data_IF_357783704533
#
_entry.id   IF_357783704533
#
_cell.length_a   1.000
_cell.length_b   1.000
_cell.length_c   1.000
_cell.angle_alpha   90.00
_cell.angle_beta   90.00
_cell.angle_gamma   90.00
#
_symmetry.space_group_name_H-M   'P 1'
#
loop_
_entity.id
_entity.type
_entity.pdbx_description
1 polymer ?
#
# COMPACT_ATOMS: atom_id res chain seq x y z
N UNK A 1 13.24 -86.25 -27.25
CA UNK A 1 14.39 -85.79 -27.30
C UNK A 1 14.47 -84.04 -27.17
N UNK A 2 14.13 -83.45 -26.33
CA UNK A 2 14.64 -83.60 -24.86
C UNK A 2 14.63 -81.91 -24.32
N UNK A 3 14.72 -81.85 -23.00
CA UNK A 3 14.20 -80.32 -22.42
C UNK A 3 15.14 -79.24 -22.28
N UNK A 4 15.00 -78.51 -21.07
CA UNK A 4 15.36 -76.95 -21.27
C UNK A 4 15.94 -75.98 -22.06
N UNK A 5 15.60 -74.60 -21.92
CA UNK A 5 15.59 -73.79 -20.38
C UNK A 5 15.25 -72.43 -20.86
N UNK A 6 14.77 -71.92 -19.53
CA UNK A 6 14.71 -70.10 -19.58
C UNK A 6 15.71 -69.33 -19.84
N UNK A 7 16.10 -68.50 -20.34
CA UNK A 7 17.14 -66.94 -20.05
C UNK A 7 16.21 -65.90 -20.40
N UNK A 8 15.92 -65.30 -19.55
CA UNK A 8 16.27 -63.79 -19.25
C UNK A 8 16.74 -62.95 -20.31
N UNK A 9 16.30 -61.85 -21.09
CA UNK A 9 16.46 -60.74 -21.82
C UNK A 9 16.88 -60.04 -20.76
N UNK A 10 18.85 -59.93 -20.99
CA UNK A 10 19.37 -58.98 -20.28
C UNK A 10 19.79 -57.72 -21.56
N UNK A 11 19.94 -56.53 -20.68
CA UNK A 11 20.38 -55.23 -21.73
C UNK A 11 21.52 -55.43 -22.83
N UNK A 12 21.59 -54.87 -23.79
CA UNK A 12 22.80 -54.85 -24.71
C UNK A 12 22.50 -53.10 -24.68
N UNK A 13 23.80 -52.46 -24.79
CA UNK A 13 23.81 -51.13 -24.80
C UNK A 13 24.14 -50.73 -26.39
N UNK A 14 23.24 -50.24 -27.41
CA UNK A 14 23.45 -49.36 -28.55
C UNK A 14 24.63 -48.13 -28.40
N UNK A 15 26.09 -48.08 -28.60
CA UNK A 15 26.67 -47.13 -28.27
C UNK A 15 26.17 -46.25 -30.12
N UNK A 16 24.97 -45.08 -29.55
CA UNK A 16 25.32 -43.98 -31.22
C UNK A 16 26.19 -43.10 -30.95
N UNK A 17 27.11 -43.29 -32.53
CA UNK A 17 28.20 -42.01 -32.49
C UNK A 17 27.23 -40.52 -32.09
N UNK A 18 28.19 -39.74 -31.46
CA UNK A 18 27.88 -38.40 -31.60
C UNK A 18 28.49 -37.65 -32.62
N UNK A 19 27.24 -37.45 -33.49
CA UNK A 19 27.69 -36.31 -34.71
C UNK A 19 27.91 -35.34 -34.25
N UNK A 20 28.97 -34.26 -34.06
CA UNK A 20 29.03 -32.85 -33.18
C UNK A 20 28.42 -32.02 -34.43
N UNK A 21 27.39 -31.46 -34.06
CA UNK A 21 26.92 -30.23 -34.61
C UNK A 21 27.59 -28.91 -34.12
N UNK A 22 27.55 -28.42 -35.12
CA UNK A 22 28.58 -27.22 -34.98
C UNK A 22 28.40 -25.97 -34.31
N UNK A 23 28.44 -26.07 -32.81
CA UNK A 23 28.06 -24.27 -32.04
C UNK A 23 28.10 -23.63 -32.96
N UNK A 24 27.14 -22.57 -33.37
CA UNK A 24 26.94 -21.48 -34.19
C UNK A 24 27.58 -20.45 -32.77
N UNK A 25 28.74 -20.38 -33.43
CA UNK A 25 29.74 -19.00 -32.60
C UNK A 25 28.36 -17.82 -32.74
N UNK A 26 28.01 -17.20 -31.46
CA UNK A 26 27.44 -16.04 -31.58
C UNK A 26 28.70 -15.01 -31.42
N UNK A 27 27.99 -14.59 -32.84
CA UNK A 27 29.03 -13.36 -33.08
C UNK A 27 28.59 -12.23 -31.64
N UNK A 28 29.34 -12.12 -30.85
CA UNK A 28 29.29 -10.62 -29.77
C UNK A 28 29.04 -9.50 -30.22
N UNK A 29 28.11 -8.66 -30.52
CA UNK A 29 28.28 -7.46 -31.18
C UNK A 29 29.30 -6.60 -30.34
N UNK A 30 30.29 -6.12 -30.94
CA UNK A 30 31.29 -5.45 -30.29
C UNK A 30 31.34 -4.02 -31.21
N UNK A 31 30.12 -3.54 -29.80
CA UNK A 31 29.93 -2.01 -30.36
C UNK A 31 29.04 -1.12 -29.73
N UNK A 32 28.79 -1.34 -28.55
CA UNK A 32 28.45 -0.20 -27.49
C UNK A 32 29.08 0.28 -26.39
N UNK A 33 29.89 1.22 -26.74
CA UNK A 33 30.32 1.90 -25.46
C UNK A 33 28.94 2.44 -25.09
N UNK A 34 28.39 1.51 -24.10
CA UNK A 34 27.67 2.43 -23.32
C UNK A 34 28.08 3.06 -22.28
N UNK A 35 27.31 4.69 -22.22
CA UNK A 35 27.75 5.52 -21.27
C UNK A 35 27.85 5.11 -19.96
N UNK A 36 28.64 5.58 -19.23
CA UNK A 36 29.09 4.57 -17.71
C UNK A 36 27.23 4.87 -16.94
N UNK A 37 26.90 3.47 -16.49
CA UNK A 37 26.48 3.73 -15.24
C UNK A 37 25.89 4.47 -14.81
N UNK A 38 26.92 5.25 -14.20
CA UNK A 38 26.93 6.71 -13.08
C UNK A 38 26.38 8.14 -14.06
N UNK A 39 26.72 7.99 -15.25
CA UNK A 39 26.31 8.97 -16.01
C UNK A 39 25.31 9.34 -16.65
N UNK A 40 24.57 7.87 -16.35
CA UNK A 40 23.15 7.75 -16.76
C UNK A 40 21.90 7.74 -15.66
N UNK A 41 22.63 7.49 -14.69
CA UNK A 41 21.50 8.46 -13.10
C UNK A 41 21.94 10.05 -12.97
N UNK A 42 22.62 10.94 -13.66
CA UNK A 42 22.73 12.22 -13.55
C UNK A 42 22.15 12.83 -14.75
N UNK A 43 21.62 12.19 -15.50
CA UNK A 43 20.82 12.81 -16.61
C UNK A 43 19.63 13.52 -16.15
N UNK A 44 19.38 14.62 -15.86
CA UNK A 44 18.08 15.37 -15.60
C UNK A 44 17.04 15.63 -16.84
N UNK A 45 17.32 15.36 -17.63
CA UNK A 45 16.41 15.58 -19.18
C UNK A 45 15.49 14.61 -19.41
N UNK A 46 15.38 13.54 -18.71
CA UNK A 46 14.65 12.64 -19.15
C UNK A 46 13.88 12.02 -17.65
N UNK A 47 12.71 13.36 -17.16
CA UNK A 47 11.75 12.78 -15.90
C UNK A 47 10.85 12.09 -16.47
N UNK A 48 10.54 10.77 -15.71
CA UNK A 48 9.56 9.15 -16.53
C UNK A 48 8.29 10.07 -15.39
N UNK A 49 7.09 9.59 -16.20
CA UNK A 49 6.04 10.14 -15.72
C UNK A 49 5.97 9.94 -14.62
N UNK A 50 6.01 8.89 -14.04
CA UNK A 50 6.18 8.64 -12.84
C UNK A 50 7.08 9.30 -11.32
N UNK A 51 8.16 9.94 -11.91
CA UNK A 51 8.93 11.20 -11.30
C UNK A 51 7.97 12.21 -11.52
N UNK A 52 7.42 12.83 -12.57
CA UNK A 52 6.96 13.99 -13.07
C UNK A 52 5.81 14.51 -11.92
N UNK A 53 5.23 13.42 -11.85
CA UNK A 53 3.97 13.75 -10.68
C UNK A 53 4.68 14.17 -9.06
N UNK A 54 5.59 13.71 -8.69
CA UNK A 54 6.23 14.42 -7.42
C UNK A 54 7.13 15.28 -7.89
N UNK A 55 7.88 16.01 -9.13
CA UNK A 55 8.93 16.30 -8.52
C UNK A 55 8.64 18.04 -8.36
N UNK A 56 7.34 18.47 -8.58
CA UNK A 56 6.64 19.81 -8.09
C UNK A 56 6.47 19.63 -6.77
N UNK A 57 6.95 20.58 -5.93
CA UNK A 57 6.80 20.64 -4.50
C UNK A 57 5.05 21.40 -4.67
N UNK A 58 4.62 20.99 -3.96
CA UNK A 58 2.81 21.18 -2.94
C UNK A 58 2.87 21.68 -1.79
N UNK A 59 3.02 23.34 -2.15
CA UNK A 59 2.74 24.20 -0.96
C UNK A 59 1.46 23.62 0.17
N UNK A 60 0.47 23.58 -0.47
CA UNK A 60 -1.01 22.83 0.22
C UNK A 60 -0.70 21.79 1.30
N UNK A 61 0.60 20.70 0.69
CA UNK A 61 0.73 19.58 1.44
C UNK A 61 2.07 19.50 2.19
N UNK A 62 2.70 21.08 2.42
CA UNK A 62 3.49 21.20 3.22
C UNK A 62 2.98 20.96 4.98
N UNK A 63 4.38 20.50 5.83
CA UNK A 63 3.56 20.08 7.40
C UNK A 63 4.90 20.89 8.23
N UNK A 64 4.39 20.71 9.12
CA UNK A 64 5.04 21.49 10.19
C UNK A 64 5.99 20.42 10.97
N UNK A 65 7.22 20.49 10.42
CA UNK A 65 7.89 19.16 11.30
C UNK A 65 8.44 19.79 13.05
N UNK A 66 8.62 19.27 13.89
CA UNK A 66 8.88 19.42 14.87
C UNK A 66 10.44 18.48 15.67
N UNK A 67 11.36 19.04 15.47
CA UNK A 67 12.87 18.08 15.68
C UNK A 67 13.00 18.07 16.83
N UNK A 68 12.25 18.31 17.70
CA UNK A 68 12.69 17.71 19.16
C UNK A 68 11.49 16.50 19.54
N UNK A 69 10.47 16.13 18.61
CA UNK A 69 9.90 15.57 18.62
C UNK A 69 10.35 13.88 18.32
N UNK A 70 10.38 12.92 18.96
CA UNK A 70 10.98 11.67 18.59
C UNK A 70 10.15 10.30 19.84
N UNK A 71 9.80 9.41 18.59
CA UNK A 71 9.08 8.17 19.51
C UNK A 71 10.84 7.15 19.87
N UNK A 72 10.62 6.04 21.18
CA UNK A 72 11.42 5.91 21.30
C UNK A 72 10.82 4.04 22.25
N UNK A 73 11.33 3.10 21.40
CA UNK A 73 10.86 1.49 22.23
C UNK A 73 11.61 1.77 23.84
N UNK A 74 11.17 1.29 25.38
CA UNK A 74 12.05 0.65 25.98
C UNK A 74 11.45 -0.19 26.58
N UNK A 75 12.47 -0.95 27.48
CA UNK A 75 11.61 -1.61 28.38
C UNK A 75 11.44 -0.65 29.88
N UNK A 76 10.40 -0.98 30.17
CA UNK A 76 10.09 -0.05 31.18
C UNK A 76 10.77 -0.02 32.80
N UNK A 77 10.69 -1.46 33.07
CA UNK A 77 11.26 -1.35 34.43
C UNK A 77 12.64 -1.76 34.77
N UNK A 78 13.34 -1.72 33.44
CA UNK A 78 14.64 -1.86 33.37
C UNK A 78 15.04 -0.24 33.55
N UNK A 79 14.72 0.65 32.56
CA UNK A 79 14.72 2.20 32.86
C UNK A 79 14.24 2.90 34.07
N UNK A 80 13.18 2.52 34.12
CA UNK A 80 12.67 3.38 35.36
C UNK A 80 12.96 2.84 36.45
N UNK A 81 13.68 1.33 36.69
CA UNK A 81 14.04 0.98 38.02
C UNK A 81 15.37 1.61 38.39
N UNK A 82 16.35 1.50 37.21
CA UNK A 82 17.34 2.22 37.62
C UNK A 82 17.21 3.64 37.46
N UNK A 83 16.24 3.98 37.49
CA UNK A 83 15.98 5.80 37.27
C UNK A 83 15.78 5.59 38.57
N UNK A 84 15.23 4.78 39.86
CA UNK A 84 14.69 4.86 41.07
C UNK A 84 15.89 4.73 42.06
N UNK A 85 17.04 4.31 42.02
CA UNK A 85 18.45 4.10 42.36
C UNK A 85 18.95 5.69 42.42
N UNK A 86 18.78 5.95 41.04
CA UNK A 86 19.50 7.49 40.79
C UNK A 86 18.80 8.99 41.08
N UNK A 87 17.30 8.89 41.22
CA UNK A 87 16.35 9.74 41.64
C UNK A 87 15.79 9.96 42.80
N UNK A 88 15.80 11.43 43.63
CA UNK A 88 14.95 11.77 44.67
C UNK A 88 13.80 12.29 44.47
N UNK A 89 13.00 12.71 45.56
CA UNK A 89 11.73 13.52 45.27
C UNK A 89 12.29 15.09 45.79
N UNK A 90 12.78 16.33 44.86
CA UNK A 90 13.01 17.09 44.99
C UNK A 90 12.17 17.79 46.17
N UNK A 91 10.92 17.75 46.15
CA UNK A 91 10.03 18.19 47.31
C UNK A 91 10.30 17.95 49.33
N UNK A 92 9.79 16.08 49.19
CA UNK A 92 10.40 15.69 50.55
C UNK A 92 11.84 15.15 50.33
N UNK A 93 13.06 14.60 49.59
CA UNK A 93 13.80 14.55 49.38
C UNK A 93 13.78 12.67 49.91
N UNK A 94 12.54 11.98 49.95
CA UNK A 94 12.78 10.69 49.72
C UNK A 94 12.67 9.86 48.15
N UNK A 95 12.94 9.10 48.13
CA UNK A 95 13.36 7.75 47.05
C UNK A 95 11.70 7.85 46.43
N UNK A 96 12.20 7.82 45.34
CA UNK A 96 10.50 7.86 44.32
C UNK A 96 10.85 6.52 43.36
N UNK A 97 9.51 6.01 43.09
CA UNK A 97 8.48 4.96 42.38
C UNK A 97 8.02 5.18 40.94
N UNK A 98 8.02 4.48 39.99
CA UNK A 98 7.75 4.63 38.89
C UNK A 98 6.56 3.75 38.81
N UNK A 99 5.39 4.15 38.72
CA UNK A 99 4.59 3.39 37.75
C UNK A 99 3.64 3.34 36.50
N UNK A 100 3.28 2.71 35.73
CA UNK A 100 1.80 2.79 34.46
C UNK A 100 1.03 3.10 35.24
N UNK A 101 -0.10 4.21 34.71
CA UNK A 101 -1.16 4.57 35.11
C UNK A 101 -2.38 5.08 33.89
N UNK A 102 -3.48 4.29 34.30
CA UNK A 102 -4.39 5.36 33.06
C UNK A 102 -4.02 4.73 31.31
N UNK A 103 -3.34 3.57 31.39
CA UNK A 103 -3.30 2.96 29.98
C UNK A 103 -4.63 3.19 29.10
N UNK A 104 -3.99 3.79 27.61
CA UNK A 104 -5.18 3.57 26.66
C UNK A 104 -4.38 3.50 25.27
N UNK A 105 -5.06 1.97 24.70
CA UNK A 105 -4.06 1.96 23.68
C UNK A 105 -2.59 1.20 23.80
N UNK A 106 -1.81 2.41 23.33
CA UNK A 106 -0.37 2.37 23.28
C UNK A 106 0.42 3.42 24.44
N UNK A 107 -0.32 4.39 24.58
CA UNK A 107 -0.30 5.59 25.57
C UNK A 107 -1.05 5.02 27.05
N UNK A 108 -0.24 5.90 28.18
CA UNK A 108 -0.13 5.74 29.53
C UNK A 108 0.44 6.96 29.83
N UNK A 109 -0.33 7.10 31.42
CA UNK A 109 0.46 8.34 32.52
C UNK A 109 1.79 7.34 33.18
N UNK A 110 3.28 7.60 33.32
CA UNK A 110 3.90 7.55 34.17
C UNK A 110 3.83 8.33 34.97
N UNK A 111 3.55 7.49 36.12
CA UNK A 111 2.98 8.03 37.94
C UNK A 111 4.40 8.02 38.72
N UNK A 112 4.31 9.04 39.21
CA UNK A 112 6.16 9.02 39.99
C UNK A 112 5.56 9.52 41.57
N UNK A 113 5.76 8.34 42.68
CA UNK A 113 5.57 8.16 43.89
C UNK A 113 6.26 8.30 44.85
N UNK A 114 6.40 9.21 46.17
CA UNK A 114 6.84 9.25 46.45
C UNK A 114 5.96 9.63 48.11
N UNK A 115 6.72 9.47 49.73
CA UNK A 115 6.68 10.59 50.17
C UNK A 115 5.44 11.82 50.49
N UNK A 116 5.29 12.51 49.10
CA UNK A 116 4.52 13.38 48.87
C UNK A 116 2.66 12.94 48.91
N UNK A 117 1.70 13.90 49.14
CA UNK A 117 0.66 13.50 49.23
C UNK A 117 -0.11 13.32 47.96
N UNK A 118 0.69 14.05 46.89
CA UNK A 118 -0.03 14.23 45.65
C UNK A 118 1.41 13.65 44.85
N UNK A 119 1.08 12.46 44.30
CA UNK A 119 1.65 11.60 43.15
C UNK A 119 1.85 12.57 41.77
N UNK A 120 3.05 12.61 41.36
CA UNK A 120 3.34 13.51 39.89
C UNK A 120 3.00 12.93 38.78
N UNK A 121 2.30 13.32 37.72
CA UNK A 121 1.92 12.39 36.57
C UNK A 121 1.90 13.08 35.38
N UNK A 122 2.68 12.13 34.48
CA UNK A 122 3.65 13.00 33.49
C UNK A 122 2.96 11.74 31.99
N UNK A 123 2.30 13.05 30.77
CA UNK A 123 1.92 11.88 29.78
C UNK A 123 3.08 11.35 29.05
N UNK A 124 3.04 9.96 28.70
CA UNK A 124 3.89 8.82 28.23
C UNK A 124 4.04 9.77 26.71
N UNK A 125 3.36 10.33 25.92
CA UNK A 125 3.41 10.84 24.61
C UNK A 125 2.14 11.99 24.24
N UNK A 126 1.88 13.20 23.63
CA UNK A 126 1.11 14.11 23.42
C UNK A 126 -0.11 13.72 23.46
N UNK A 127 -1.10 14.18 24.31
CA UNK A 127 -2.44 14.33 23.98
C UNK A 127 -3.03 15.06 22.83
N UNK A 128 -4.40 14.24 22.53
CA UNK A 128 -5.16 15.05 21.47
C UNK A 128 -6.63 14.75 22.23
N UNK A 129 -6.88 16.57 22.57
CA UNK A 129 -7.85 16.40 23.93
C UNK A 129 -7.49 15.32 24.80
N UNK A 130 -8.27 13.95 24.96
CA UNK A 130 -7.99 12.82 26.05
C UNK A 130 -7.94 11.40 25.22
N UNK A 131 -7.40 11.75 24.49
CA UNK A 131 -6.44 10.63 23.75
C UNK A 131 -5.39 10.86 23.32
N UNK A 132 -4.76 10.11 23.94
CA UNK A 132 -3.10 9.77 23.24
C UNK A 132 -3.02 9.85 21.66
N UNK A 133 -2.04 10.68 21.33
CA UNK A 133 -1.65 10.95 19.83
C UNK A 133 -0.99 9.77 19.16
N UNK A 134 -0.32 8.54 19.79
CA UNK A 134 0.62 7.49 19.64
C UNK A 134 -0.64 6.46 19.11
N UNK A 135 -1.50 6.72 19.47
CA UNK A 135 -2.60 5.30 19.17
C UNK A 135 -3.42 5.93 17.74
N UNK A 136 -3.66 7.16 17.47
CA UNK A 136 -3.17 7.35 16.15
C UNK A 136 -2.74 7.13 14.89
N UNK A 137 -1.60 7.93 15.19
CA UNK A 137 -0.42 7.12 14.51
C UNK A 137 0.11 5.81 14.23
N UNK A 138 -0.33 4.72 14.90
CA UNK A 138 0.44 3.82 15.18
C UNK A 138 -0.79 2.71 14.18
N UNK A 139 -2.31 3.83 14.33
CA UNK A 139 -3.55 2.65 13.65
C UNK A 139 -3.00 3.06 12.15
N UNK A 140 -2.98 4.28 12.07
CA UNK A 140 -3.03 4.60 10.68
C UNK A 140 -1.49 3.85 9.76
N UNK A 141 -0.80 4.08 10.42
CA UNK A 141 0.61 3.39 9.91
C UNK A 141 0.58 1.82 9.66
N UNK A 142 -0.09 1.27 10.63
CA UNK A 142 -0.79 -0.28 10.72
C UNK A 142 -1.82 -0.33 9.38
N UNK A 143 -2.26 0.70 9.48
CA UNK A 143 -3.50 0.58 8.12
C UNK A 143 -2.69 0.61 6.41
N UNK A 144 -1.45 1.54 6.90
CA UNK A 144 -0.68 1.75 5.50
C UNK A 144 0.24 0.71 5.02
N UNK A 145 0.37 -0.30 5.62
CA UNK A 145 1.24 -1.41 5.57
C UNK A 145 -0.16 -2.92 5.63
N UNK A 146 -1.30 -2.56 5.69
CA UNK A 146 -2.25 -3.44 5.14
C UNK A 146 -2.29 -4.11 6.57
N UNK A 147 -2.12 -3.61 7.56
CA UNK A 147 -2.26 -4.53 9.22
C UNK A 147 -3.38 -4.26 9.40
N UNK A 148 -5.15 -5.10 9.37
CA UNK A 148 -5.84 -4.68 10.29
C UNK A 148 -6.05 -5.05 11.56
N UNK A 149 -6.66 -4.84 12.86
CA UNK A 149 -7.09 -5.39 14.25
C UNK A 149 -6.18 -6.28 14.68
N UNK A 150 -6.21 -7.57 14.09
CA UNK A 150 -6.21 -8.22 14.55
C UNK A 150 -4.79 -8.65 14.57
N UNK A 151 -3.95 -7.83 13.23
CA UNK A 151 -2.53 -7.65 13.20
C UNK A 151 -1.69 -6.73 14.14
N UNK A 152 -2.49 -6.12 14.36
CA UNK A 152 -1.87 -5.21 15.45
C UNK A 152 -2.56 -5.37 16.71
N UNK A 153 -3.11 -6.41 17.49
CA UNK A 153 -2.98 -7.39 18.45
C UNK A 153 -1.85 -8.48 18.70
N UNK A 154 -1.90 -8.96 17.18
CA UNK A 154 -0.65 -10.09 17.64
C UNK A 154 0.41 -9.18 17.53
N UNK A 155 0.61 -7.67 16.80
CA UNK A 155 2.06 -7.23 16.99
C UNK A 155 2.14 -6.75 18.27
N UNK A 156 1.17 -5.87 19.13
CA UNK A 156 1.15 -5.55 20.48
C UNK A 156 1.38 -7.45 21.54
N UNK A 157 1.01 -7.77 21.14
CA UNK A 157 1.25 -9.38 21.92
C UNK A 157 2.26 -9.70 22.44
N UNK A 158 3.21 -9.76 20.77
CA UNK A 158 4.37 -10.37 20.41
C UNK A 158 5.28 -10.05 20.59
N UNK A 159 4.96 -8.68 20.54
CA UNK A 159 6.12 -7.20 21.40
C UNK A 159 6.37 -7.24 22.75
N UNK A 160 5.63 -7.54 23.76
CA UNK A 160 4.99 -7.79 24.71
C UNK A 160 4.34 -5.59 25.23
N UNK A 161 4.25 -5.20 24.19
CA UNK A 161 3.97 -4.26 24.47
C UNK A 161 2.44 -4.32 25.63
N UNK A 162 2.39 -4.07 27.18
CA UNK A 162 1.41 -4.15 27.96
C UNK A 162 0.25 -2.69 27.47
N UNK A 163 -0.60 -3.07 26.86
CA UNK A 163 -0.93 -1.86 26.03
C UNK A 163 -2.72 -2.50 25.53
N UNK A 164 -3.73 -2.12 25.17
CA UNK A 164 -5.16 -2.94 25.07
C UNK A 164 -5.61 -1.86 23.95
N UNK A 165 -5.62 -2.67 22.64
CA UNK A 165 -6.46 -2.17 21.71
C UNK A 165 -7.36 -2.78 20.76
N UNK A 166 -8.44 -2.22 21.73
CA UNK A 166 -9.81 -2.46 21.79
C UNK A 166 -10.69 -2.33 20.34
N UNK A 167 -11.92 -2.82 20.05
CA UNK A 167 -12.29 -2.70 18.55
C UNK A 167 -12.84 -0.99 18.89
N UNK A 168 -13.73 -0.65 19.94
CA UNK A 168 -14.36 0.68 19.65
C UNK A 168 -13.18 1.63 19.85
N UNK A 169 -11.56 1.38 20.16
CA UNK A 169 -10.99 2.93 19.74
C UNK A 169 -10.20 2.75 18.57
N UNK A 170 -10.07 1.02 17.99
CA UNK A 170 -9.56 0.92 16.88
C UNK A 170 -10.67 2.44 15.32
N UNK A 171 -11.56 1.31 16.20
CA UNK A 171 -12.78 2.01 14.60
C UNK A 171 -13.36 3.46 14.99
N UNK A 172 -12.98 3.58 16.37
CA UNK A 172 -12.96 5.16 16.54
C UNK A 172 -12.00 5.85 15.85
N UNK A 173 -10.96 5.80 15.99
CA UNK A 173 -9.78 6.03 14.85
C UNK A 173 -9.50 5.65 13.29
N UNK A 174 -10.27 4.58 12.79
CA UNK A 174 -10.81 4.70 11.72
C UNK A 174 -11.75 5.69 10.76
N UNK A 175 -12.64 5.82 11.92
CA UNK A 175 -13.74 7.10 11.39
C UNK A 175 -13.12 8.19 11.02
N UNK A 176 -11.80 8.66 12.50
CA UNK A 176 -11.20 9.91 12.04
C UNK A 176 -9.99 9.83 11.00
N UNK A 177 -9.53 8.78 10.79
CA UNK A 177 -9.07 8.63 9.51
C UNK A 177 -9.66 9.07 8.56
N UNK A 178 -10.68 8.38 7.93
CA UNK A 178 -11.45 8.31 6.75
C UNK A 178 -12.22 9.57 6.72
N UNK A 179 -12.37 10.93 7.97
CA UNK A 179 -12.71 11.90 7.05
C UNK A 179 -11.51 12.65 6.84
N UNK A 180 -9.98 12.29 7.82
CA UNK A 180 -8.68 13.15 7.55
C UNK A 180 -8.52 12.76 5.56
N UNK A 181 -8.64 11.31 5.71
CA UNK A 181 -8.11 10.98 4.20
C UNK A 181 -8.64 11.28 3.49
N UNK A 182 -9.94 11.75 3.31
CA UNK A 182 -11.19 11.60 2.25
C UNK A 182 -11.29 13.81 2.00
N UNK A 183 -10.91 14.42 2.96
CA UNK A 183 -10.32 15.90 2.98
C UNK A 183 -8.88 15.95 2.41
N UNK A 184 -8.14 15.26 2.53
CA UNK A 184 -6.95 15.35 1.82
C UNK A 184 -6.62 14.88 0.35
N UNK A 185 -7.57 13.55 -0.04
CA UNK A 185 -7.81 13.01 -0.93
C UNK A 185 -7.97 14.20 -1.97
N UNK A 186 -9.90 14.53 -1.77
CA UNK A 186 -10.25 15.79 -2.23
C UNK A 186 -9.73 16.79 -3.31
N UNK A 187 -8.81 17.21 -1.89
CA UNK A 187 -7.40 18.41 -2.53
C UNK A 187 -6.42 18.01 -3.33
N UNK A 188 -5.85 17.32 -3.47
CA UNK A 188 -5.06 15.94 -4.14
C UNK A 188 -6.16 16.01 -5.69
N UNK A 189 -7.18 14.97 -5.79
CA UNK A 189 -7.89 15.01 -6.76
C UNK A 189 -8.06 16.25 -7.59
N UNK A 190 -8.74 17.42 -6.88
CA UNK A 190 -8.68 18.59 -7.53
C UNK A 190 -8.06 19.38 -7.69
N UNK A 191 -6.57 19.33 -7.45
CA UNK A 191 -5.36 19.66 -7.99
C UNK A 191 -5.10 18.48 -9.53
N UNK A 192 -4.95 17.36 -9.45
CA UNK A 192 -4.77 16.86 -10.36
C UNK A 192 -5.83 17.19 -11.70
N UNK A 193 -6.73 17.38 -11.13
CA UNK A 193 -7.71 17.88 -12.55
C UNK A 193 -7.51 19.47 -13.10
N UNK A 194 -6.95 20.04 -12.24
CA UNK A 194 -6.43 21.77 -12.93
C UNK A 194 -5.48 21.37 -13.65
N UNK A 195 -4.53 20.69 -13.08
CA UNK A 195 -3.25 19.92 -13.86
C UNK A 195 -3.04 19.67 -14.83
N UNK A 196 -4.11 18.70 -15.43
CA UNK A 196 -5.02 17.85 -16.34
C UNK A 196 -5.34 18.97 -17.54
N UNK A 197 -6.42 19.88 -16.78
CA UNK A 197 -6.58 20.68 -17.97
C UNK A 197 -5.86 21.90 -18.21
N UNK A 198 -4.90 22.38 -17.46
CA UNK A 198 -3.79 22.97 -17.92
C UNK A 198 -3.32 22.31 -18.97
N UNK A 199 -2.47 21.12 -18.94
CA UNK A 199 -2.08 20.14 -19.97
C UNK A 199 -2.92 20.13 -21.23
N UNK A 200 -3.94 20.01 -20.83
CA UNK A 200 -4.89 19.40 -22.49
C UNK A 200 -4.74 20.59 -22.58
N UNK A 201 -5.55 22.23 -22.37
CA UNK A 201 -5.58 23.14 -23.07
C UNK A 201 -4.05 23.52 -23.73
N UNK A 202 -3.02 23.16 -23.16
CA UNK A 202 -1.70 23.01 -24.19
C UNK A 202 -1.46 22.22 -25.02
N UNK A 203 -1.95 21.15 -25.08
CA UNK A 203 -1.66 19.97 -25.81
C UNK A 203 -2.75 20.06 -27.32
N UNK A 204 -4.06 20.41 -26.82
CA UNK A 204 -5.40 20.23 -27.82
C UNK A 204 -6.21 21.55 -28.06
N UNK A 205 -5.77 23.07 -27.62
CA UNK A 205 -6.06 23.91 -27.40
C UNK A 205 -7.64 24.38 -27.03
N UNK A 206 -8.09 22.91 -26.48
CA UNK A 206 -9.35 22.93 -25.75
C UNK A 206 -9.28 22.19 -24.21
N UNK A 207 -9.77 23.41 -23.48
CA UNK A 207 -9.44 22.80 -21.87
C UNK A 207 -10.67 22.12 -21.19
N UNK A 208 -11.71 22.48 -22.00
CA UNK A 208 -12.98 21.99 -21.20
C UNK A 208 -13.48 20.08 -21.51
N UNK A 209 -12.96 19.79 -22.42
CA UNK A 209 -12.98 18.13 -22.45
C UNK A 209 -11.44 17.28 -21.95
N UNK A 210 -11.55 16.58 -21.18
CA UNK A 210 -10.93 15.95 -20.66
C UNK A 210 -10.59 14.22 -21.38
N UNK A 211 -9.70 14.33 -21.96
CA UNK A 211 -9.50 12.61 -22.37
C UNK A 211 -8.96 12.19 -20.84
N UNK A 212 -9.66 10.96 -20.72
CA UNK A 212 -9.44 10.11 -19.55
C UNK A 212 -9.21 8.36 -19.85
N UNK A 213 -8.62 7.97 -19.27
CA UNK A 213 -8.03 6.73 -19.18
C UNK A 213 -8.67 5.91 -18.26
N UNK A 214 -9.49 4.50 -18.03
CA UNK A 214 -10.41 4.14 -17.57
C UNK A 214 -10.81 2.86 -17.19
N UNK A 215 -10.43 1.92 -15.48
CA UNK A 215 -10.19 0.33 -15.41
C UNK A 215 -11.08 0.67 -14.14
N UNK A 216 -11.17 -0.99 -14.11
CA UNK A 216 -11.60 -1.46 -12.59
C UNK A 216 -10.70 -2.64 -11.91
N UNK A 217 -10.52 -2.12 -10.91
CA UNK A 217 -10.26 -3.88 -10.23
C UNK A 217 -10.73 -4.50 -8.86
N UNK A 218 -10.50 -6.05 -9.07
CA UNK A 218 -11.26 -6.49 -7.88
C UNK A 218 -10.77 -7.28 -7.03
N UNK A 219 -10.71 -7.12 -5.59
CA UNK A 219 -9.84 -7.69 -4.62
C UNK A 219 -10.07 -9.26 -4.54
N UNK A 220 -10.67 -9.97 -5.54
CA UNK A 220 -10.35 -11.53 -5.46
C UNK A 220 -10.60 -11.45 -7.42
N UNK A 221 -9.61 -12.81 -7.73
CA UNK A 221 -10.16 -12.91 -8.85
C UNK A 221 -11.37 -13.77 -9.40
N UNK A 222 -12.06 -13.47 -10.42
CA UNK A 222 -13.11 -14.56 -10.94
C UNK A 222 -14.34 -13.44 -10.32
N UNK A 223 -15.54 -14.08 -11.11
CA UNK A 223 -17.03 -12.93 -10.65
C UNK A 223 -17.44 -13.43 -9.05
N UNK A 224 -16.70 -14.19 -7.90
CA UNK A 224 -16.89 -13.86 -6.57
C UNK A 224 -16.17 -12.79 -5.98
N UNK A 225 -15.48 -11.86 -6.45
CA UNK A 225 -15.35 -10.58 -5.86
C UNK A 225 -16.47 -9.61 -5.55
N UNK A 226 -16.10 -9.44 -4.02
CA UNK A 226 -17.17 -8.95 -3.00
C UNK A 226 -17.10 -6.79 -3.01
N UNK A 227 -16.08 -6.87 -3.38
CA UNK A 227 -15.26 -5.52 -3.21
C UNK A 227 -14.16 -5.16 -4.68
N UNK A 228 -14.94 -4.25 -5.73
CA UNK A 228 -14.04 -3.52 -6.64
C UNK A 228 -13.68 -2.13 -6.53
N UNK A 229 -13.40 -1.50 -7.68
CA UNK A 229 -12.02 -0.19 -7.56
C UNK A 229 -12.59 0.17 -8.85
N UNK A 230 -13.25 1.56 -9.30
CA UNK A 230 -12.73 2.00 -10.55
C UNK A 230 -12.34 3.10 -10.72
N UNK A 231 -10.95 3.45 -11.01
CA UNK A 231 -10.63 4.23 -11.14
C UNK A 231 -10.39 5.52 -12.61
N UNK A 232 -10.02 6.87 -12.91
CA UNK A 232 -10.27 7.49 -13.53
C UNK A 232 -8.58 7.98 -13.27
N UNK A 233 -7.52 8.48 -14.69
CA UNK A 233 -6.59 9.07 -14.86
C UNK A 233 -6.38 9.82 -15.99
N UNK A 234 -5.75 10.65 -15.83
CA UNK A 234 -5.94 11.90 -17.07
C UNK A 234 -4.81 11.39 -18.20
N UNK A 235 -4.82 12.01 -19.41
CA UNK A 235 -3.88 11.25 -20.84
C UNK A 235 -2.45 11.95 -20.02
N UNK A 236 -2.87 13.34 -19.77
CA UNK A 236 -1.33 14.32 -19.86
C UNK A 236 -0.61 14.29 -18.40
N UNK A 237 -1.71 14.56 -17.28
CA UNK A 237 -0.93 14.45 -16.17
C UNK A 237 -0.03 13.11 -15.92
N UNK A 238 -1.42 11.58 -16.18
CA UNK A 238 -0.84 10.33 -15.85
C UNK A 238 -1.18 10.19 -14.20
N UNK A 239 -1.93 11.54 -13.66
CA UNK A 239 -2.25 11.39 -12.01
C UNK A 239 -4.01 10.75 -12.52
N UNK A 240 -4.42 10.22 -10.87
CA UNK A 240 -5.59 9.50 -11.11
C UNK A 240 -6.40 10.88 -10.75
N UNK A 241 -7.73 11.13 -11.35
CA UNK A 241 -8.72 11.99 -11.59
C UNK A 241 -9.59 11.90 -10.59
N UNK A 242 -10.48 10.54 -10.36
CA UNK A 242 -11.16 9.96 -9.41
C UNK A 242 -11.00 8.81 -9.58
N UNK A 243 -11.95 8.21 -8.32
CA UNK A 243 -11.70 6.97 -7.81
C UNK A 243 -12.95 6.57 -7.08
N UNK A 244 -13.85 5.14 -7.50
CA UNK A 244 -15.37 4.57 -6.72
C UNK A 244 -14.85 3.21 -6.40
N UNK A 245 -15.20 3.04 -5.19
CA UNK A 245 -15.26 1.92 -4.64
C UNK A 245 -16.35 1.44 -4.49
N UNK A 246 -16.94 0.19 -5.31
CA UNK A 246 -17.93 -0.42 -5.45
C UNK A 246 -18.25 -1.77 -4.26
N UNK A 247 -18.86 -2.20 -3.79
CA UNK A 247 -19.68 -2.99 -3.36
C UNK A 247 -20.43 -3.68 -3.66
N UNK A 248 -20.73 -5.43 -4.16
CA UNK A 248 -21.71 -6.50 -4.13
C UNK A 248 -22.50 -6.50 -3.01
N UNK A 249 -21.55 -6.46 -1.68
CA UNK A 249 -21.84 -6.80 -0.10
C UNK A 249 -22.46 -5.78 0.75
N UNK A 250 -23.66 -5.23 1.12
CA UNK A 250 -23.71 -4.53 1.89
C UNK A 250 -24.53 -4.84 3.68
N UNK A 251 -23.71 -4.76 4.64
CA UNK A 251 -24.44 -5.76 5.68
C UNK A 251 -25.70 -5.29 6.03
N UNK A 252 -25.97 -3.74 5.87
CA UNK A 252 -27.48 -3.32 6.24
C UNK A 252 -28.12 -3.89 4.98
N UNK A 253 -28.00 -4.28 3.76
CA UNK A 253 -29.00 -4.82 2.69
C UNK A 253 -28.71 -5.95 3.06
N UNK A 254 -27.82 -7.28 3.58
CA UNK A 254 -27.67 -8.32 4.59
C UNK A 254 -29.24 -8.51 5.17
N UNK A 255 -28.65 -7.70 6.32
CA UNK A 255 -29.70 -7.26 7.74
C UNK A 255 -31.23 -7.36 6.60
N UNK A 256 -31.15 -6.14 6.53
CA UNK A 256 -32.97 -5.62 5.72
C UNK A 256 -33.58 -6.62 4.74
N UNK A 257 -32.65 -7.44 4.14
CA UNK A 257 -33.13 -8.68 3.17
C UNK A 257 -33.66 -10.18 4.16
N UNK A 258 -32.89 -10.06 5.57
CA UNK A 258 -34.26 -10.76 6.52
C UNK A 258 -35.23 -10.09 7.25
N UNK A 259 -35.29 -8.86 6.72
CA UNK A 259 -37.31 -8.05 6.48
C UNK A 259 -37.73 -8.00 5.10
N UNK A 260 -37.73 -8.59 4.25
CA UNK A 260 -38.40 -8.69 3.23
C UNK A 260 -40.16 -8.89 3.49
N UNK A 261 -40.79 -7.97 3.30
CA UNK A 261 -42.68 -8.22 2.88
C UNK A 261 -42.62 -6.69 4.23
N UNK A 262 -42.10 -6.19 5.05
CA UNK A 262 -42.60 -4.98 6.01
C UNK A 262 -42.72 -3.93 4.31
N UNK A 263 -43.08 -2.72 4.51
CA UNK A 263 -43.28 -1.39 4.44
C UNK A 263 -41.88 -0.52 3.97
N UNK A 264 -41.06 -0.89 5.14
CA UNK A 264 -39.99 -0.19 5.00
C UNK A 264 -38.75 -1.07 3.80
N UNK A 265 -38.68 -2.08 3.89
CA UNK A 265 -38.13 -2.81 3.46
C UNK A 265 -38.18 -2.38 1.89
N UNK A 266 -39.26 -2.48 1.33
CA UNK A 266 -39.52 -2.41 0.20
C UNK A 266 -39.16 -0.91 -0.21
N UNK A 267 -39.08 0.30 0.31
CA UNK A 267 -38.65 1.36 0.18
C UNK A 267 -37.22 1.87 -0.22
N UNK A 268 -37.02 0.96 0.62
CA UNK A 268 -35.34 0.82 1.29
C UNK A 268 -34.32 0.23 -0.12
N UNK A 269 -35.15 -0.92 -0.71
CA UNK A 269 -35.02 -1.59 -2.03
C UNK A 269 -34.82 -0.53 -3.23
N UNK A 270 -36.19 0.40 -3.11
CA UNK A 270 -36.26 0.97 -4.32
C UNK A 270 -35.04 2.38 -4.91
N UNK A 271 -34.60 2.53 -3.22
CA UNK A 271 -33.52 3.83 -3.39
C UNK A 271 -31.90 2.87 -3.72
N UNK A 272 -31.62 1.52 -3.45
CA UNK A 272 -30.30 1.51 -3.70
C UNK A 272 -30.33 0.63 -4.99
N UNK A 273 -31.59 0.25 -6.26
CA UNK A 273 -31.13 0.17 -7.16
C UNK A 273 -30.73 1.49 -8.07
N UNK A 274 -30.98 2.12 -8.01
CA UNK A 274 -30.74 3.90 -9.08
C UNK A 274 -29.54 3.80 -9.03
N UNK A 275 -27.98 3.61 -8.15
CA UNK A 275 -27.31 3.48 -7.65
C UNK A 275 -26.09 2.82 -8.52
N UNK A 276 -26.87 2.08 -9.62
CA UNK A 276 -26.15 1.29 -10.82
C UNK A 276 -26.58 1.54 -12.43
N UNK A 277 -25.30 2.23 -12.66
CA UNK A 277 -24.66 2.27 -14.34
C UNK A 277 -23.97 3.31 -14.50
N UNK A 278 -22.82 2.54 -14.86
CA UNK A 278 -21.62 3.45 -16.05
C UNK A 278 -20.65 1.94 -15.81
N UNK A 279 -20.06 1.67 -17.20
CA UNK A 279 -18.89 1.06 -17.93
C UNK A 279 -18.72 1.62 -19.18
N UNK A 280 -17.20 1.73 -18.92
CA UNK A 280 -16.58 2.24 -20.70
C UNK A 280 -15.23 1.71 -20.12
N UNK A 281 -14.66 0.89 -20.54
CA UNK A 281 -12.82 0.46 -20.14
C UNK A 281 -12.37 0.91 -21.14
N UNK A 282 -11.29 1.24 -20.79
CA UNK A 282 -9.81 1.99 -22.22
C UNK A 282 -8.75 1.40 -21.13
N UNK A 283 -7.80 0.42 -21.45
CA UNK A 283 -6.60 0.09 -19.99
C UNK A 283 -5.26 0.99 -20.84
N UNK A 284 -4.37 1.17 -19.52
CA UNK A 284 -3.46 2.28 -19.63
C UNK A 284 -2.48 1.21 -18.61
N UNK A 285 -1.17 0.99 -18.85
CA UNK A 285 -0.23 0.56 -18.08
C UNK A 285 -0.07 1.48 -16.76
N UNK A 286 -0.38 2.40 -16.24
CA UNK A 286 -0.76 3.27 -15.52
C UNK A 286 -1.28 3.00 -14.26
N UNK A 287 -2.28 2.50 -14.79
CA UNK A 287 -3.19 2.17 -13.88
C UNK A 287 -2.93 0.95 -13.13
N UNK A 288 -2.08 -0.01 -13.75
CA UNK A 288 -1.48 -1.50 -13.33
C UNK A 288 -0.65 -0.72 -12.14
N UNK A 289 -0.33 0.02 -12.22
CA UNK A 289 0.84 0.34 -10.99
C UNK A 289 0.00 1.17 -10.22
N UNK A 290 -1.44 1.88 -10.47
CA UNK A 290 -2.43 2.09 -9.49
C UNK A 290 -2.64 1.26 -8.73
N UNK A 291 -3.43 0.51 -9.95
CA UNK A 291 -4.33 -0.95 -8.62
C UNK A 291 -3.42 -1.59 -7.68
N UNK A 292 -2.13 -2.05 -8.15
CA UNK A 292 -1.16 -2.45 -7.44
C UNK A 292 -0.89 -1.34 -6.22
N UNK A 293 -0.59 -0.38 -5.60
CA UNK A 293 -1.02 0.41 -4.76
C UNK A 293 -1.92 0.31 -4.26
N UNK A 294 -3.37 0.02 -4.70
CA UNK A 294 -4.61 0.13 -3.58
C UNK A 294 -4.64 -1.31 -2.44
N UNK A 295 -4.03 -2.42 -3.43
CA UNK A 295 -3.98 -3.34 -2.94
C UNK A 295 -2.58 -4.05 -2.18
N UNK A 296 -1.95 -3.61 -1.95
CA UNK A 296 -0.76 -3.19 -0.70
C UNK A 296 -1.72 -2.73 0.54
N UNK A 297 -2.09 -1.81 0.06
CA UNK A 297 -3.05 -1.16 1.47
C UNK A 297 -4.45 -1.45 2.13
N UNK A 298 -4.80 -2.74 0.99
CA UNK A 298 -6.10 -3.33 1.05
C UNK A 298 -5.52 -5.25 0.92
N UNK A 299 -5.03 -5.59 1.53
CA UNK A 299 -4.38 -7.14 1.10
C UNK A 299 -5.65 -7.66 0.28
N UNK A 300 -5.61 -8.39 -0.69
CA UNK A 300 -6.66 -9.22 -1.34
C UNK A 300 -6.80 -10.74 -0.32
N UNK A 301 -6.06 -11.18 0.54
CA UNK A 301 -5.98 -11.83 1.45
C UNK A 301 -6.80 -12.34 2.35
N UNK A 302 -7.02 -10.68 2.51
CA UNK A 302 -7.72 -10.30 3.99
C UNK A 302 -8.73 -9.55 3.58
N UNK A 303 -10.45 -10.15 3.89
CA UNK A 303 -11.33 -9.24 3.89
C UNK A 303 -11.31 -8.12 4.39
N UNK A 304 -11.58 -7.16 3.80
CA UNK A 304 -10.89 -5.64 3.86
C UNK A 304 -13.02 -5.30 3.79
N UNK A 305 -13.55 -4.52 4.67
CA UNK A 305 -14.50 -3.94 4.55
C UNK A 305 -14.88 -2.38 3.47
N UNK A 306 -15.96 -2.22 3.19
CA UNK A 306 -15.78 -0.84 2.29
C UNK A 306 -14.99 0.07 2.33
N UNK A 307 -15.28 0.13 3.89
CA UNK A 307 -14.98 2.06 4.64
C UNK A 307 -13.21 1.45 4.56
N UNK A 308 -12.48 0.20 4.73
CA UNK A 308 -11.00 0.09 4.77
C UNK A 308 -10.69 -0.06 3.07
N UNK A 309 -11.42 -0.74 2.33
CA UNK A 309 -11.37 -0.23 0.74
C UNK A 309 -11.18 1.07 0.62
N UNK A 310 -12.27 1.85 0.98
CA UNK A 310 -12.12 3.31 0.28
C UNK A 310 -10.99 4.16 0.90
N UNK A 311 -10.51 3.63 2.27
CA UNK A 311 -9.23 4.41 3.15
C UNK A 311 -7.78 4.11 1.95
N UNK A 312 -8.04 2.66 2.02
CA UNK A 312 -6.66 2.47 1.27
C UNK A 312 -6.88 3.10 -0.12
N UNK A 313 -7.77 3.09 -0.99
CA UNK A 313 -7.63 3.96 -2.41
C UNK A 313 -7.19 5.13 -2.04
N UNK A 314 -8.12 5.69 -1.06
CA UNK A 314 -7.56 7.59 -0.92
C UNK A 314 -6.34 7.83 -0.68
N UNK A 315 -5.88 7.11 -0.16
CA UNK A 315 -4.42 7.38 0.25
C UNK A 315 -3.81 6.53 -0.71
N UNK A 316 -3.77 5.57 -1.56
CA UNK A 316 -3.05 5.35 -2.83
C UNK A 316 -2.93 6.64 -3.83
N UNK A 317 -4.32 7.18 -3.93
CA UNK A 317 -4.47 8.14 -4.87
C UNK A 317 -3.44 9.32 -4.12
N UNK A 318 -3.30 9.66 -3.04
CA UNK A 318 -2.58 10.49 -2.40
C UNK A 318 -1.25 10.38 -2.90
N UNK A 319 -0.56 8.80 -2.52
CA UNK A 319 1.04 8.28 -2.77
C UNK A 319 1.44 7.95 -4.31
N UNK A 320 0.19 7.70 -4.89
CA UNK A 320 0.48 7.71 -6.42
C UNK A 320 0.67 8.84 -7.04
N UNK A 321 -0.32 10.47 -6.80
CA UNK A 321 -0.35 11.39 -6.90
C UNK A 321 1.08 12.10 -6.58
N UNK A 322 1.08 12.09 -5.89
CA UNK A 322 2.16 13.24 -4.86
C UNK A 322 3.33 12.55 -4.24
N UNK A 323 3.01 11.27 -3.71
CA UNK A 323 4.18 10.68 -2.98
C UNK A 323 3.64 10.59 -1.43
N UNK A 324 4.36 10.47 -0.78
CA UNK A 324 4.17 11.04 0.64
C UNK A 324 3.75 12.18 1.47
N UNK A 325 4.02 13.57 0.78
CA UNK A 325 3.36 14.58 1.25
C UNK A 325 2.05 14.49 1.64
N UNK A 326 1.41 14.22 1.23
CA UNK A 326 -0.28 14.17 1.97
C UNK A 326 -0.66 13.17 2.58
N UNK A 327 0.24 12.36 2.59
CA UNK A 327 0.77 11.08 3.90
C UNK A 327 0.82 11.31 5.14
N UNK A 328 1.64 12.60 4.94
CA UNK A 328 2.24 13.37 6.33
C UNK A 328 1.25 14.20 6.36
N UNK A 329 0.12 15.02 5.46
CA UNK A 329 -0.31 15.88 6.04
C UNK A 329 -2.11 15.49 6.64
N UNK A 330 -2.16 13.89 6.33
CA UNK A 330 -2.83 13.24 6.67
C UNK A 330 -2.59 13.03 8.36
N UNK A 331 -1.69 12.36 8.89
CA UNK A 331 -1.25 12.29 9.89
C UNK A 331 -1.67 13.84 10.60
N UNK A 332 -1.12 14.98 9.95
CA UNK A 332 -0.65 16.14 10.84
C UNK A 332 -2.63 16.65 11.03
N UNK A 333 -3.52 16.84 10.09
CA UNK A 333 -5.03 16.61 9.93
C UNK A 333 -5.48 15.35 10.76
N UNK A 334 -5.13 14.77 11.18
CA UNK A 334 -5.46 13.42 12.58
C UNK A 334 -4.87 14.51 13.77
N UNK A 335 -4.08 14.87 14.23
CA UNK A 335 -3.49 15.85 15.04
C UNK A 335 -2.03 14.91 15.80
N UNK A 336 -1.84 14.74 14.29
CA UNK A 336 0.13 14.24 14.70
C UNK A 336 1.12 14.80 14.81
N UNK A 337 1.61 15.12 15.80
CA UNK A 337 3.08 15.97 15.24
C UNK A 337 4.12 15.87 14.38
N UNK A 338 4.54 15.54 13.69
CA UNK A 338 5.76 15.37 12.35
C UNK A 338 6.91 15.44 13.10
N UNK A 339 7.27 14.49 13.19
CA UNK A 339 8.70 14.60 13.68
C UNK A 339 9.78 14.19 12.48
N UNK A 340 11.55 14.68 12.88
CA UNK A 340 12.13 14.96 11.48
C UNK A 340 12.45 13.28 10.98
N UNK A 341 12.44 12.00 11.89
CA UNK A 341 11.92 10.41 11.12
C UNK A 341 11.14 9.97 9.79
N UNK A 342 10.09 11.28 10.38
CA UNK A 342 9.09 10.27 9.14
C UNK A 342 9.31 11.80 8.16
N UNK A 343 9.76 12.82 8.24
CA UNK A 343 9.82 13.68 7.19
C UNK A 343 11.01 13.20 6.20
N UNK A 344 12.10 12.83 6.79
CA UNK A 344 13.08 12.34 6.09
C UNK A 344 12.76 10.60 5.64
N UNK A 345 12.01 9.98 5.87
CA UNK A 345 11.68 9.03 5.49
C UNK A 345 10.88 9.29 4.28
N UNK A 346 10.10 10.46 3.74
CA UNK A 346 9.05 10.65 3.04
C UNK A 346 10.15 11.35 1.92
N UNK A 347 11.57 12.02 2.19
CA UNK A 347 12.11 12.44 1.52
C UNK A 347 12.84 11.31 0.71
N UNK A 348 13.35 10.46 1.85
CA UNK A 348 14.25 9.14 1.28
C UNK A 348 13.44 8.33 0.03
N UNK A 349 11.90 8.49 0.39
CA UNK A 349 11.21 7.45 -0.58
C UNK A 349 11.18 7.85 -1.77
N UNK A 350 10.46 9.10 -1.86
CA UNK A 350 10.27 10.70 -3.20
C UNK A 350 12.01 10.36 -3.80
N UNK A 351 12.79 10.40 -3.50
CA UNK A 351 14.10 10.22 -4.30
C UNK A 351 13.95 9.32 -4.93
N UNK A 352 14.34 8.01 -3.72
CA UNK A 352 14.61 6.90 -4.52
C UNK A 352 13.22 6.30 -5.91
N UNK A 353 11.95 6.74 -5.51
CA UNK A 353 10.86 6.52 -6.41
C UNK A 353 11.51 7.59 -8.11
N UNK A 354 12.06 8.52 -7.44
CA UNK A 354 12.51 9.38 -8.93
C UNK A 354 13.88 8.77 -9.46
N UNK A 355 14.51 8.33 -8.64
CA UNK A 355 15.83 7.60 -9.24
C UNK A 355 15.24 6.20 -10.03
N UNK A 356 14.17 5.21 -9.20
CA UNK A 356 14.01 3.60 -10.08
C UNK A 356 13.32 4.46 -11.09
N UNK A 357 12.33 5.13 -11.48
CA UNK A 357 11.32 5.83 -12.23
C UNK A 357 12.35 6.04 -13.38
N UNK A 358 13.08 6.87 -12.93
CA UNK A 358 14.05 7.47 -14.28
C UNK A 358 14.93 6.39 -14.88
N UNK A 359 15.29 5.59 -14.31
CA UNK A 359 16.20 3.82 -14.23
C UNK A 359 15.09 3.23 -15.02
N UNK A 360 14.01 2.86 -14.94
CA UNK A 360 13.03 2.16 -15.76
C UNK A 360 12.92 2.40 -16.84
N UNK A 361 12.77 4.22 -17.22
CA UNK A 361 12.53 4.83 -18.19
C UNK A 361 13.46 4.85 -19.45
N UNK A 362 14.82 4.77 -18.95
CA UNK A 362 16.12 5.11 -19.72
C UNK A 362 15.58 3.66 -20.64
N UNK A 363 15.70 4.17 -22.27
CA UNK A 363 15.94 3.22 -23.40
C UNK A 363 16.74 1.94 -23.25
N UNK A 364 17.74 1.48 -22.47
CA UNK A 364 18.46 0.69 -22.28
C UNK A 364 17.84 -0.11 -21.54
N UNK A 365 16.94 0.11 -20.13
CA UNK A 365 15.89 -0.73 -19.85
C UNK A 365 14.86 -0.63 -20.07
N UNK A 366 13.98 -0.25 -21.34
CA UNK A 366 12.85 -0.38 -21.64
C UNK A 366 13.50 -2.19 -22.71
N UNK A 367 14.54 -1.61 -23.78
CA UNK A 367 14.69 -2.96 -24.21
C UNK A 367 14.95 -4.17 -23.98
N UNK A 368 15.96 -4.20 -22.81
CA UNK A 368 16.61 -5.16 -21.73
C UNK A 368 15.27 -6.00 -21.08
N UNK A 369 14.07 -4.77 -20.75
CA UNK A 369 12.92 -5.85 -20.27
C UNK A 369 12.21 -5.95 -21.59
N UNK A 370 11.81 -5.50 -22.56
CA UNK A 370 11.14 -5.92 -23.99
C UNK A 370 11.74 -7.42 -24.38
N UNK A 371 13.03 -7.81 -24.84
CA UNK A 371 14.01 -8.98 -24.63
C UNK A 371 13.39 -10.04 -23.76
N UNK A 372 13.59 -9.88 -22.40
CA UNK A 372 12.94 -10.78 -21.46
C UNK A 372 12.17 -11.15 -21.69
N UNK A 373 10.96 -9.85 -21.78
CA UNK A 373 9.25 -10.59 -21.72
C UNK A 373 9.42 -11.13 -23.25
N UNK A 374 9.94 -10.93 -24.05
CA UNK A 374 9.62 -11.85 -25.35
C UNK A 374 10.71 -13.38 -25.45
N UNK A 375 11.45 -13.35 -24.53
CA UNK A 375 12.35 -14.61 -24.12
C UNK A 375 11.33 -15.34 -23.10
N UNK A 376 10.61 -14.63 -22.08
CA UNK A 376 9.74 -15.83 -21.21
C UNK A 376 8.38 -15.80 -21.90
N UNK A 377 7.78 -14.77 -22.82
CA UNK A 377 6.77 -15.17 -23.92
C UNK A 377 6.95 -16.37 -24.83
N UNK A 378 8.07 -16.66 -25.45
CA UNK A 378 8.48 -17.68 -26.29
C UNK A 378 8.83 -19.31 -25.18
N UNK A 379 9.47 -19.23 -24.22
CA UNK A 379 9.78 -20.08 -23.45
C UNK A 379 8.12 -20.80 -23.12
N UNK A 380 7.17 -19.79 -22.61
CA UNK A 380 5.89 -19.98 -22.10
C UNK A 380 5.06 -21.04 -22.91
N UNK A 381 5.30 -20.35 -24.48
CA UNK A 381 4.57 -21.07 -25.82
C UNK A 381 5.40 -21.74 -26.22
N UNK A 382 6.48 -22.26 -25.52
CA UNK A 382 7.45 -23.77 -26.07
C UNK A 382 6.65 -24.69 -25.09
N UNK A 383 6.94 -24.13 -23.97
CA UNK A 383 6.36 -24.70 -22.94
C UNK A 383 4.91 -25.52 -23.32
N UNK A 384 4.13 -24.64 -23.30
CA UNK A 384 2.46 -25.14 -24.66
C UNK A 384 2.50 -25.85 -25.45
N UNK A 385 3.49 -25.45 -26.05
CA UNK A 385 3.66 -26.44 -27.11
C UNK A 385 4.08 -27.92 -26.84
N UNK A 386 4.93 -28.09 -25.69
CA UNK A 386 5.33 -29.20 -25.13
C UNK A 386 4.48 -30.10 -24.54
N UNK A 387 3.44 -28.84 -23.74
CA UNK A 387 2.42 -29.84 -23.48
C UNK A 387 1.34 -30.30 -23.89
N UNK A 388 1.02 -30.45 -25.47
CA UNK A 388 0.31 -30.63 -26.33
C UNK A 388 -0.73 -31.64 -25.93
N UNK A 389 -1.82 -30.93 -26.16
CA UNK A 389 -3.42 -31.50 -26.02
C UNK A 389 -3.87 -32.77 -25.08
N UNK A 390 -3.20 -32.66 -23.59
CA UNK A 390 -3.31 -33.59 -22.26
C UNK A 390 -4.47 -32.88 -21.58
N UNK A 391 -5.01 -32.10 -21.82
CA UNK A 391 -6.21 -31.70 -20.75
C UNK A 391 -7.16 -30.84 -22.02
N UNK A 392 -7.88 -31.63 -22.40
CA UNK A 392 -9.31 -30.95 -22.59
C UNK A 392 -10.06 -30.97 -21.50
N UNK A 393 -10.99 -30.13 -21.61
CA UNK A 393 -12.32 -30.54 -20.29
C UNK A 393 -13.12 -31.17 -20.73
N UNK A 394 -13.67 -32.31 -19.76
CA UNK A 394 -13.79 -33.97 -19.86
C UNK A 394 -14.94 -33.97 -20.66
N UNK A 395 -14.89 -34.70 -21.73
CA UNK A 395 -16.13 -35.65 -22.35
C UNK A 395 -16.30 -36.68 -20.79
N UNK A 396 -16.96 -36.62 -20.05
CA UNK A 396 -17.69 -37.58 -19.34
C UNK A 396 -18.49 -38.35 -19.94
N UNK A 397 -18.33 -39.49 -20.44
CA UNK A 397 -19.67 -40.69 -20.72
C UNK A 397 -20.44 -40.74 -19.65
#
# INVERSE_FOLDING_TARGET
MDRSTKEKCAWQDRKGSRSAHPRNERKRSTGFKGTNRHDIETDLTFASTSAAKILKKSPEFEVRIDQTFSYVILEFFLVFGALQELLKCKKCNSDVKFFKKSIRGLGFKICVQCSCPDPAEIDSCPLIKNAYEINRRFCFVMRLVGIGINGIRNFIALMDLTANFNNNTYYGIVKILQIAVKSIYEAVVKKAGTEEKEKTLEAENQGDILTVSGDGSWSKRGFTSRMGIVSVIGKYTNKVLDVAVKSSFCKACAFWKGQEGTPEGNEARKRLVQLKKAKKQIEDKAMESFNHCVWQLAPKHVFCGKQIVEIATQCAVCTFNEGYDPILKILETMGCTIGPSAADFAAKYKNARITQANRRASLDSKEARTARRTEQSIEHDLFEEAEGILYGPGIAD
#
